data_IF_485569599948
#
_entry.id   IF_485569599948
#
_cell.length_a   1.000
_cell.length_b   1.000
_cell.length_c   1.000
_cell.angle_alpha   90.00
_cell.angle_beta   90.00
_cell.angle_gamma   90.00
#
_symmetry.space_group_name_H-M   'P 1'
#
loop_
_entity.id
_entity.type
_entity.pdbx_description
1 polymer ?
#
# COMPACT_ATOMS: atom_id res chain seq x y z
N UNK A 1 5.57 9.52 -5.72
CA UNK A 1 6.74 8.88 -4.47
C UNK A 1 5.76 7.08 -4.35
N UNK A 2 5.22 6.58 -4.12
CA UNK A 2 4.37 5.20 -3.90
C UNK A 2 4.98 5.20 -2.58
N UNK A 3 4.87 5.60 -1.48
CA UNK A 3 5.17 4.96 -0.07
C UNK A 3 4.44 4.72 0.68
N UNK A 4 2.88 4.95 0.13
CA UNK A 4 1.64 4.44 1.11
C UNK A 4 2.23 3.40 1.98
N UNK A 5 2.05 3.32 3.06
CA UNK A 5 1.36 2.35 4.30
C UNK A 5 0.41 1.93 4.66
N UNK A 6 -0.47 0.92 4.32
CA UNK A 6 -1.85 0.67 5.04
C UNK A 6 -1.69 0.04 6.45
N UNK A 7 -2.45 -0.13 7.50
CA UNK A 7 -2.51 -0.83 8.40
C UNK A 7 -4.34 -0.85 8.20
N UNK A 8 -4.49 -1.95 8.74
CA UNK A 8 -6.14 -3.04 7.99
C UNK A 8 -6.97 -1.30 8.49
N UNK A 9 -7.10 -0.82 9.22
CA UNK A 9 -7.99 0.34 9.94
C UNK A 9 -7.32 1.52 8.91
N UNK A 10 -6.26 1.56 8.07
CA UNK A 10 -5.93 2.96 8.54
C UNK A 10 -6.24 3.97 6.60
N UNK A 11 -7.32 4.64 7.05
CA UNK A 11 -7.23 5.94 6.15
C UNK A 11 -6.31 6.25 5.21
N UNK A 12 -6.05 6.01 3.84
CA UNK A 12 -5.03 6.51 2.86
C UNK A 12 -5.75 7.63 2.32
N UNK A 13 -5.00 8.58 1.81
CA UNK A 13 -4.77 9.50 0.89
C UNK A 13 -4.46 9.35 -1.18
N UNK A 14 -5.50 9.55 -1.85
CA UNK A 14 -5.24 9.77 -2.97
C UNK A 14 -5.24 11.44 -3.84
N UNK A 15 -3.60 11.97 -4.00
CA UNK A 15 -3.51 13.18 -4.73
C UNK A 15 -3.29 13.13 -5.70
N UNK A 16 -4.45 14.10 -6.51
CA UNK A 16 -4.77 13.92 -7.99
C UNK A 16 -4.76 15.48 -7.93
N UNK A 17 -3.46 15.82 -8.88
CA UNK A 17 -3.45 17.35 -9.43
C UNK A 17 -4.37 17.59 -10.81
N UNK A 18 -5.22 18.75 -10.16
CA UNK A 18 -6.26 19.16 -11.44
C UNK A 18 -5.73 20.60 -12.24
N UNK A 19 -5.24 20.31 -13.31
CA UNK A 19 -4.98 21.47 -13.96
C UNK A 19 -5.57 22.05 -15.11
N UNK A 20 -5.70 23.39 -14.74
CA UNK A 20 -6.17 24.16 -15.63
C UNK A 20 -5.26 25.77 -16.48
N UNK A 21 -5.39 25.79 -17.73
CA UNK A 21 -4.74 26.66 -18.29
C UNK A 21 -5.41 28.25 -17.68
N UNK A 22 -4.44 28.70 -17.20
CA UNK A 22 -5.16 30.12 -16.57
C UNK A 22 -5.97 31.42 -17.07
N UNK A 23 -5.57 31.49 -18.84
CA UNK A 23 -6.47 31.55 -19.61
C UNK A 23 -7.66 31.08 -19.68
N UNK A 24 -8.18 29.97 -19.31
CA UNK A 24 -9.30 28.99 -19.61
C UNK A 24 -10.66 29.62 -18.59
N UNK A 25 -9.78 29.75 -17.09
CA UNK A 25 -10.03 30.39 -15.73
C UNK A 25 -11.24 31.50 -15.95
N UNK A 26 -10.70 32.80 -17.18
CA UNK A 26 -10.84 33.68 -17.21
C UNK A 26 -11.27 34.45 -15.91
N UNK A 27 -9.94 35.15 -15.34
CA UNK A 27 -9.84 35.41 -13.87
C UNK A 27 -10.84 34.82 -12.71
N UNK A 28 -11.22 33.74 -12.57
CA UNK A 28 -11.90 32.95 -11.42
C UNK A 28 -10.65 33.36 -10.61
N UNK A 29 -11.03 33.10 -9.31
CA UNK A 29 -10.57 33.40 -8.09
C UNK A 29 -10.17 31.92 -7.61
N UNK A 30 -9.46 31.16 -6.67
CA UNK A 30 -9.16 29.73 -6.33
C UNK A 30 -10.43 28.93 -6.08
N UNK A 31 -11.17 29.85 -5.20
CA UNK A 31 -12.54 29.32 -4.52
C UNK A 31 -13.36 29.18 -5.41
N UNK A 32 -13.65 30.09 -6.36
CA UNK A 32 -14.28 29.70 -7.65
C UNK A 32 -14.27 28.53 -8.41
N UNK A 33 -13.33 28.51 -8.73
CA UNK A 33 -12.53 27.51 -9.35
C UNK A 33 -12.63 26.11 -8.61
N UNK A 34 -12.35 25.95 -7.07
CA UNK A 34 -12.88 24.82 -6.39
C UNK A 34 -14.18 24.40 -6.51
N UNK A 35 -15.12 24.79 -6.55
CA UNK A 35 -16.36 24.93 -6.77
C UNK A 35 -17.22 24.48 -7.91
N UNK A 36 -15.92 24.67 -9.31
CA UNK A 36 -15.90 24.37 -10.31
C UNK A 36 -15.82 22.65 -10.68
N UNK A 37 -14.57 22.46 -9.83
CA UNK A 37 -14.55 21.11 -10.20
C UNK A 37 -15.25 20.37 -8.85
N UNK A 38 -15.77 20.74 -7.57
CA UNK A 38 -16.60 20.17 -6.48
C UNK A 38 -17.63 19.54 -7.01
N UNK A 39 -18.67 20.81 -8.16
CA UNK A 39 -19.65 20.90 -9.14
C UNK A 39 -19.81 19.64 -10.28
N UNK A 40 -18.40 19.39 -10.91
CA UNK A 40 -17.72 18.53 -11.75
C UNK A 40 -18.32 17.24 -11.09
N UNK A 41 -17.51 16.71 -10.12
CA UNK A 41 -16.90 15.60 -9.35
C UNK A 41 -18.80 15.04 -8.63
N UNK A 42 -19.54 15.85 -8.47
CA UNK A 42 -20.68 16.35 -7.62
C UNK A 42 -21.81 15.64 -8.65
N UNK A 43 -21.45 15.58 -9.51
CA UNK A 43 -22.46 14.77 -11.15
C UNK A 43 -21.99 13.06 -11.22
N UNK A 44 -20.76 13.08 -10.94
CA UNK A 44 -19.93 11.63 -11.07
C UNK A 44 -20.27 10.99 -9.55
N UNK A 45 -20.24 11.69 -8.51
CA UNK A 45 -20.35 10.95 -7.13
C UNK A 45 -21.71 10.38 -6.76
N UNK A 46 -23.00 10.97 -7.61
CA UNK A 46 -23.97 10.73 -7.14
C UNK A 46 -24.41 9.33 -7.10
N UNK A 47 -23.35 8.50 -7.95
CA UNK A 47 -23.70 6.77 -7.89
C UNK A 47 -22.73 5.91 -6.43
N UNK A 48 -22.16 6.72 -5.89
CA UNK A 48 -21.30 6.67 -4.88
C UNK A 48 -21.81 6.74 -3.33
N UNK A 49 -22.98 7.57 -3.47
CA UNK A 49 -23.55 8.42 -2.22
C UNK A 49 -22.49 8.90 -1.81
N UNK A 50 -21.53 9.56 -2.54
CA UNK A 50 -20.47 10.62 -1.68
C UNK A 50 -20.87 11.94 -2.33
N UNK A 51 -20.39 12.89 -1.35
CA UNK A 51 -20.06 14.54 -1.31
C UNK A 51 -19.08 15.23 -1.62
N UNK A 52 -18.60 16.04 -2.39
CA UNK A 52 -17.30 16.26 -2.88
C UNK A 52 -17.36 17.66 -1.63
N UNK A 53 -16.43 17.61 -0.83
CA UNK A 53 -16.06 18.06 0.38
C UNK A 53 -14.80 19.38 -0.10
N UNK A 54 -15.61 20.70 0.18
CA UNK A 54 -14.61 21.97 -0.70
C UNK A 54 -14.05 22.11 0.21
N UNK A 55 -12.70 21.56 0.73
CA UNK A 55 -11.55 22.42 1.49
C UNK A 55 -10.41 23.83 1.16
N UNK A 56 -9.66 24.00 1.76
CA UNK A 56 -8.68 24.90 1.81
C UNK A 56 -8.24 25.05 0.77
N UNK A 57 -7.38 23.64 0.93
CA UNK A 57 -6.53 23.53 -0.15
C UNK A 57 -6.85 22.03 -1.69
N UNK A 58 -8.23 21.58 -0.93
CA UNK A 58 -8.78 20.78 -2.11
C UNK A 58 -9.99 20.53 -2.85
N UNK A 59 -10.74 19.93 -3.14
CA UNK A 59 -12.13 19.24 -3.48
C UNK A 59 -11.71 17.35 -2.67
N UNK A 60 -12.23 17.47 -1.84
CA UNK A 60 -12.06 16.14 -0.63
C UNK A 60 -13.13 14.69 -1.52
N UNK A 61 -13.38 14.10 -1.77
CA UNK A 61 -14.19 12.82 -1.96
C UNK A 61 -13.84 11.76 -1.19
N UNK A 62 -14.74 11.26 0.20
CA UNK A 62 -14.23 9.97 1.25
C UNK A 62 -15.48 8.84 0.55
N UNK A 63 -14.96 7.91 0.66
CA UNK A 63 -15.29 6.76 0.11
C UNK A 63 -15.38 5.92 1.46
N UNK A 64 -16.57 4.94 1.47
CA UNK A 64 -17.04 4.03 2.37
C UNK A 64 -16.02 3.30 2.64
N UNK A 65 -15.16 3.17 1.92
CA UNK A 65 -14.24 1.72 2.27
C UNK A 65 -13.08 2.57 2.85
N UNK A 66 -13.32 3.85 3.76
CA UNK A 66 -12.15 4.51 4.50
C UNK A 66 -10.89 4.76 3.69
N UNK A 67 -10.84 5.31 2.64
CA UNK A 67 -9.83 5.73 1.75
C UNK A 67 -10.70 7.07 1.14
N UNK A 68 -10.01 8.46 1.14
CA UNK A 68 -10.49 9.39 0.65
C UNK A 68 -9.19 10.12 -0.73
N UNK A 69 -9.86 10.48 -1.48
CA UNK A 69 -9.55 11.40 -2.67
C UNK A 69 -9.36 12.73 -2.73
N UNK A 70 -7.95 13.63 -2.86
CA UNK A 70 -8.13 14.95 -2.51
C UNK A 70 -7.21 15.32 -3.68
N UNK A 71 -8.00 16.10 -4.74
CA UNK A 71 -8.26 17.03 -5.68
C UNK A 71 -7.69 18.79 -5.42
N UNK A 72 -6.21 18.34 -5.32
CA UNK A 72 -5.50 19.76 -5.35
C UNK A 72 -5.82 20.43 -6.32
N UNK A 73 -6.11 21.78 -6.82
CA UNK A 73 -6.40 22.29 -8.22
C UNK A 73 -5.47 23.34 -8.40
N UNK A 74 -4.86 23.27 -9.57
CA UNK A 74 -3.61 24.19 -9.81
C UNK A 74 -4.63 25.03 -11.52
N UNK A 75 -3.84 25.92 -11.03
CA UNK A 75 -3.70 27.17 -12.59
C UNK A 75 -2.58 26.90 -13.25
N UNK A 76 -1.93 27.00 -14.55
CA UNK A 76 -0.80 27.51 -14.81
C UNK A 76 -0.66 28.09 -15.94
N UNK A 77 0.48 28.86 -15.87
CA UNK A 77 0.53 29.79 -17.30
C UNK A 77 1.94 29.81 -17.52
N UNK A 78 2.52 29.69 -19.30
CA UNK A 78 4.06 29.89 -19.21
C UNK A 78 4.78 31.46 -18.93
N UNK A 79 5.44 31.25 -18.65
CA UNK A 79 6.49 32.73 -18.09
C UNK A 79 7.48 32.50 -19.20
N UNK A 80 7.63 33.40 -20.15
CA UNK A 80 8.58 33.69 -20.86
C UNK A 80 9.88 34.38 -19.93
N UNK A 81 9.93 35.24 -18.83
CA UNK A 81 11.32 35.45 -18.07
C UNK A 81 11.80 34.28 -17.96
N UNK A 82 11.05 33.10 -17.11
CA UNK A 82 11.68 31.79 -16.74
C UNK A 82 11.64 30.80 -17.25
N UNK A 83 11.15 31.17 -18.48
CA UNK A 83 11.35 30.15 -19.62
C UNK A 83 10.74 28.69 -19.07
N UNK A 84 9.17 28.65 -18.72
CA UNK A 84 8.90 27.77 -17.75
C UNK A 84 7.70 27.93 -17.48
N UNK A 85 6.77 26.97 -17.50
CA UNK A 85 5.44 26.44 -16.53
C UNK A 85 5.37 27.02 -15.74
N UNK A 86 4.83 27.96 -14.85
CA UNK A 86 4.34 28.48 -13.62
C UNK A 86 3.10 27.72 -13.47
N UNK A 87 3.15 27.14 -11.88
CA UNK A 87 1.91 26.41 -11.33
C UNK A 87 1.39 27.64 -10.13
N UNK A 88 -0.25 27.64 -10.01
CA UNK A 88 -0.29 27.94 -9.18
C UNK A 88 -1.83 27.36 -8.58
N UNK A 89 -1.28 27.04 -7.21
CA UNK A 89 -2.53 25.95 -6.24
C UNK A 89 -3.93 27.24 -5.98
N UNK A 90 -4.81 26.53 -5.86
CA UNK A 90 -6.15 27.13 -5.43
C UNK A 90 -6.18 26.71 -3.79
N UNK A 91 -5.44 27.20 -3.07
CA UNK A 91 -5.68 27.66 -1.70
C UNK A 91 -7.00 29.01 -1.05
N UNK A 92 -6.29 29.65 -0.29
CA UNK A 92 -7.01 30.51 0.06
C UNK A 92 -7.82 31.64 -1.09
N UNK A 93 -6.13 31.76 -1.97
CA UNK A 93 -5.83 32.44 -2.52
C UNK A 93 -5.14 31.68 -4.11
N UNK A 94 -4.84 32.22 -4.98
CA UNK A 94 -3.78 31.43 -6.14
C UNK A 94 -2.47 31.63 -5.46
N UNK A 95 -1.45 30.57 -4.92
CA UNK A 95 -0.41 30.71 -4.99
C UNK A 95 0.94 29.59 -5.56
N UNK A 96 2.05 30.48 -5.85
CA UNK A 96 2.96 29.73 -6.92
C UNK A 96 3.50 28.87 -6.07
N UNK A 97 3.53 27.01 -6.44
CA UNK A 97 3.89 25.91 -5.87
C UNK A 97 4.54 25.00 -6.81
N UNK A 98 5.05 24.50 -6.55
CA UNK A 98 6.44 23.46 -7.28
C UNK A 98 5.45 22.47 -7.10
N UNK A 99 4.93 22.19 -8.36
CA UNK A 99 4.01 20.59 -8.23
C UNK A 99 4.58 19.42 -8.57
N UNK A 100 5.34 19.26 -9.30
CA UNK A 100 6.51 18.15 -9.71
C UNK A 100 7.88 17.68 -8.86
N UNK A 101 8.46 18.65 -8.31
CA UNK A 101 9.62 18.66 -8.21
C UNK A 101 9.96 17.94 -6.82
N UNK A 102 9.36 17.55 -5.83
CA UNK A 102 9.11 16.53 -4.58
C UNK A 102 9.33 14.97 -4.91
N UNK A 103 8.36 15.31 -6.57
CA UNK A 103 8.21 13.59 -6.73
C UNK A 103 9.46 13.67 -7.56
N UNK A 104 9.83 14.17 -8.57
CA UNK A 104 11.17 14.37 -9.00
C UNK A 104 12.77 13.87 -8.30
N UNK A 105 12.88 14.83 -7.36
CA UNK A 105 13.67 14.85 -6.54
C UNK A 105 13.74 13.20 -6.26
N UNK A 106 12.97 12.25 -5.22
CA UNK A 106 12.69 11.02 -4.55
C UNK A 106 12.59 10.53 -5.65
N UNK A 107 12.22 10.41 -7.10
CA UNK A 107 12.37 8.94 -8.09
C UNK A 107 14.05 9.26 -8.60
N UNK A 108 14.97 10.63 -8.75
CA UNK A 108 16.04 10.28 -8.76
C UNK A 108 16.91 9.97 -7.59
N UNK A 109 16.01 10.72 -6.08
CA UNK A 109 17.15 9.79 -5.20
C UNK A 109 17.01 7.98 -4.83
N UNK A 110 15.47 7.68 -5.18
CA UNK A 110 15.28 6.28 -5.27
C UNK A 110 16.19 5.25 -6.33
N UNK A 111 15.88 5.96 -7.58
CA UNK A 111 16.69 5.55 -8.81
C UNK A 111 18.21 5.34 -7.99
N UNK A 112 19.04 6.79 -8.21
CA UNK A 112 20.42 6.15 -7.76
C UNK A 112 20.29 5.33 -6.21
N UNK A 113 19.57 5.62 -5.59
CA UNK A 113 19.90 4.34 -4.64
C UNK A 113 19.13 2.62 -4.73
N UNK A 114 19.18 2.32 -6.36
CA UNK A 114 17.96 0.92 -6.03
C UNK A 114 17.07 0.89 -5.64
N UNK A 115 16.39 1.62 -5.48
CA UNK A 115 14.91 1.23 -4.79
C UNK A 115 15.40 1.24 -3.49
N UNK A 116 16.57 1.22 -2.97
CA UNK A 116 16.89 1.43 -1.80
C UNK A 116 15.85 2.41 -0.47
N UNK A 117 16.13 3.64 -0.99
CA UNK A 117 15.39 4.32 -0.29
C UNK A 117 13.44 4.24 -0.04
N UNK A 118 12.65 4.15 -0.97
CA UNK A 118 11.48 3.65 -0.80
C UNK A 118 10.92 2.33 -0.13
N UNK A 119 12.07 1.65 0.16
CA UNK A 119 12.22 0.36 1.15
C UNK A 119 12.06 1.10 2.47
N UNK A 120 13.03 2.15 2.65
CA UNK A 120 13.63 1.93 4.01
C UNK A 120 12.34 3.58 4.60
N UNK A 121 12.00 4.21 3.60
CA UNK A 121 10.91 4.82 4.12
C UNK A 121 9.03 4.93 4.02
N UNK A 122 9.27 3.19 3.84
CA UNK A 122 7.93 2.83 3.86
C UNK A 122 7.96 2.17 5.01
N UNK A 123 9.29 1.66 5.64
CA UNK A 123 9.40 0.92 7.29
C UNK A 123 9.04 2.02 8.10
N UNK A 124 9.80 3.23 7.61
CA UNK A 124 9.55 4.36 8.40
C UNK A 124 8.68 4.76 9.10
N UNK A 125 7.69 4.80 7.96
CA UNK A 125 6.02 5.38 7.96
C UNK A 125 5.24 4.15 8.86
N UNK A 126 5.59 2.96 8.42
CA UNK A 126 5.03 1.85 9.35
C UNK A 126 5.31 1.93 10.75
N UNK A 127 6.33 1.85 11.39
CA UNK A 127 6.85 2.41 12.59
C UNK A 127 6.33 3.38 13.38
N UNK A 128 6.27 4.23 12.43
CA UNK A 128 5.16 5.90 12.74
C UNK A 128 3.94 5.52 13.20
N UNK A 129 3.20 4.60 12.55
CA UNK A 129 1.84 3.95 12.14
C UNK A 129 1.26 3.34 13.55
N UNK A 130 2.67 1.76 13.71
CA UNK A 130 2.42 1.01 14.55
C UNK A 130 1.78 0.76 15.61
N UNK A 131 1.69 1.80 16.22
CA UNK A 131 0.62 1.96 17.92
C UNK A 131 -0.32 3.29 17.43
N UNK A 132 -1.43 2.92 17.67
CA UNK A 132 -2.44 3.96 18.01
C UNK A 132 -2.11 5.66 19.09
N UNK A 133 -1.36 4.65 20.65
CA UNK A 133 -1.14 5.49 21.08
C UNK A 133 0.12 6.61 20.63
N UNK A 134 0.80 6.75 19.77
CA UNK A 134 1.94 7.19 19.04
C UNK A 134 1.24 8.55 18.12
N UNK A 135 0.85 9.38 18.72
CA UNK A 135 0.96 10.57 18.32
C UNK A 135 1.52 11.46 18.19
N UNK A 136 1.46 12.44 17.80
CA UNK A 136 2.01 13.86 16.91
C UNK A 136 3.49 13.05 16.66
N UNK A 137 3.85 12.43 15.54
CA UNK A 137 4.74 11.65 14.48
C UNK A 137 5.24 12.54 13.58
N UNK A 138 6.34 12.72 13.05
CA UNK A 138 6.55 13.51 11.89
C UNK A 138 5.86 13.00 10.34
N UNK A 139 5.10 13.97 9.58
CA UNK A 139 4.59 13.57 8.61
C UNK A 139 5.07 12.90 7.87
N UNK A 140 4.63 11.93 6.61
CA UNK A 140 5.38 11.06 5.91
C UNK A 140 6.44 12.20 4.85
N UNK A 141 6.43 13.42 4.35
CA UNK A 141 7.32 14.11 3.92
C UNK A 141 8.79 14.24 4.88
N UNK A 142 8.40 14.44 6.06
CA UNK A 142 9.55 14.87 6.74
C UNK A 142 10.39 13.47 6.76
N UNK A 143 9.57 12.59 7.37
CA UNK A 143 10.28 10.93 7.03
C UNK A 143 11.28 10.61 5.93
N UNK A 144 10.55 11.36 4.49
CA UNK A 144 11.14 10.90 3.78
C UNK A 144 12.37 11.64 3.24
N UNK A 145 12.02 12.66 3.63
CA UNK A 145 13.47 13.89 3.87
C UNK A 145 14.71 13.60 4.35
N UNK A 146 14.95 12.96 5.84
CA UNK A 146 15.62 12.67 7.01
C UNK A 146 16.32 11.05 5.88
N UNK A 147 15.04 9.79 6.20
CA UNK A 147 15.75 9.06 5.04
C UNK A 147 16.26 9.07 3.96
N UNK A 148 16.31 9.89 3.03
CA UNK A 148 17.38 10.00 2.41
C UNK A 148 18.12 10.60 2.65
N UNK A 149 18.84 11.53 3.49
CA UNK A 149 19.99 12.60 3.91
C UNK A 149 20.61 11.07 4.78
N UNK A 150 20.15 10.27 4.87
CA UNK A 150 20.62 9.52 6.33
C UNK A 150 20.95 8.12 5.83
N UNK A 151 20.62 7.60 4.61
CA UNK A 151 20.63 6.40 3.82
C UNK A 151 21.92 5.81 4.07
N UNK A 152 21.65 4.51 4.26
CA UNK A 152 23.17 3.77 4.29
C UNK A 152 22.89 2.61 3.12
N UNK A 153 23.48 3.01 1.81
CA UNK A 153 23.35 2.68 0.81
C UNK A 153 24.44 1.11 0.55
N UNK A 154 25.40 1.38 1.71
CA UNK A 154 26.54 0.02 1.35
C UNK A 154 25.86 -1.09 1.94
N UNK A 155 25.01 -1.20 2.52
CA UNK A 155 24.23 -2.60 3.01
C UNK A 155 23.43 -2.67 1.63
N UNK A 156 22.96 -4.22 1.57
CA UNK A 156 22.90 -4.58 0.64
C UNK A 156 21.48 -5.49 1.12
N UNK A 157 21.43 -6.04 2.30
CA UNK A 157 20.16 -6.19 3.31
C UNK A 157 19.57 -5.74 3.97
N UNK A 158 17.69 -5.59 3.62
CA UNK A 158 17.08 -4.63 3.80
C UNK A 158 16.65 -4.00 5.80
N UNK A 159 17.29 -5.74 6.17
CA UNK A 159 17.15 -5.58 7.94
C UNK A 159 18.25 -4.20 8.00
N UNK A 160 19.17 -4.58 8.18
CA UNK A 160 20.84 -3.80 7.75
C UNK A 160 20.41 -2.23 7.63
N UNK A 161 20.25 -2.33 6.09
CA UNK A 161 20.22 -1.19 5.67
C UNK A 161 19.06 -0.04 6.30
N UNK A 162 17.98 -0.96 6.64
CA UNK A 162 16.81 0.19 7.57
C UNK A 162 17.46 0.38 8.73
N UNK A 163 17.73 -0.81 9.70
CA UNK A 163 18.52 -0.58 11.07
C UNK A 163 19.54 0.69 11.01
N UNK A 164 20.65 0.50 10.39
CA UNK A 164 21.83 1.68 9.91
C UNK A 164 21.34 3.12 9.51
N UNK A 165 20.53 2.96 8.63
CA UNK A 165 19.73 4.50 8.37
C UNK A 165 18.59 5.33 9.59
N UNK A 166 18.36 4.35 10.28
CA UNK A 166 17.20 4.40 11.46
C UNK A 166 18.42 5.12 12.34
N UNK A 167 19.58 4.48 12.94
CA UNK A 167 20.48 4.97 13.49
C UNK A 167 21.35 6.47 13.17
N UNK A 168 21.37 6.42 11.99
CA UNK A 168 21.92 7.83 11.53
C UNK A 168 20.93 8.90 11.86
N UNK A 169 19.41 8.24 11.17
CA UNK A 169 18.48 9.71 11.49
C UNK A 169 18.18 10.18 13.50
N UNK A 170 18.35 8.98 13.72
CA UNK A 170 18.36 8.99 15.56
C UNK A 170 19.53 10.02 16.32
N UNK A 171 20.94 9.86 15.35
CA UNK A 171 22.13 10.81 15.65
C UNK A 171 22.00 12.22 14.77
N UNK A 172 21.12 12.35 14.07
CA UNK A 172 21.01 13.37 12.92
C UNK A 172 19.76 14.50 13.97
N UNK A 173 19.24 13.82 14.51
CA UNK A 173 18.05 13.97 15.41
C UNK A 173 18.34 14.79 16.47
N UNK A 174 19.37 14.02 17.19
CA UNK A 174 20.01 14.43 18.66
C UNK A 174 20.91 15.87 18.35
N UNK A 175 21.26 16.06 16.92
CA UNK A 175 21.99 17.29 16.79
C UNK A 175 21.02 18.13 16.26
N UNK A 176 19.98 18.10 15.42
CA UNK A 176 19.46 19.22 14.66
C UNK A 176 17.91 18.70 14.01
N UNK A 177 17.00 19.01 14.71
CA UNK A 177 15.78 18.67 14.17
C UNK A 177 15.12 19.26 13.23
N UNK A 178 16.18 20.02 12.60
CA UNK A 178 15.39 21.55 11.79
C UNK A 178 15.48 20.66 10.68
N UNK A 179 14.43 20.60 10.19
CA UNK A 179 14.60 19.48 8.43
C UNK A 179 14.08 20.51 7.61
N UNK A 180 14.83 20.51 6.23
CA UNK A 180 14.74 21.66 4.81
C UNK A 180 14.41 20.93 3.92
N UNK A 181 13.62 21.78 3.04
CA UNK A 181 12.95 20.96 1.59
C UNK A 181 13.84 20.67 0.63
N UNK A 182 13.93 19.26 0.22
CA UNK A 182 15.01 19.21 -0.81
C UNK A 182 14.71 19.63 -2.13
N UNK A 183 14.02 20.50 -2.12
CA UNK A 183 13.67 21.41 -3.09
C UNK A 183 12.63 22.48 -2.77
N UNK A 184 12.18 23.93 -3.45
CA UNK A 184 11.33 25.16 -3.07
C UNK A 184 12.90 25.69 -2.21
N UNK A 185 13.73 26.26 -2.69
CA UNK A 185 14.73 26.65 -1.85
C UNK A 185 15.12 26.46 -0.77
N UNK A 186 15.53 25.52 -0.12
CA UNK A 186 15.73 24.43 0.93
C UNK A 186 14.75 25.45 2.23
N UNK A 187 13.10 25.19 1.96
CA UNK A 187 12.70 25.71 2.76
C UNK A 187 12.31 24.89 3.61
N UNK A 188 12.57 25.58 5.55
CA UNK A 188 11.97 25.06 6.66
C UNK A 188 10.90 24.26 6.90
N UNK A 189 10.86 22.59 6.46
CA UNK A 189 9.44 21.84 7.10
C UNK A 189 8.91 21.65 8.52
N UNK A 190 9.87 22.39 9.34
CA UNK A 190 9.85 22.31 10.89
C UNK A 190 9.24 23.93 11.49
N UNK A 191 9.06 24.42 10.89
CA UNK A 191 9.24 25.70 11.57
C UNK A 191 8.34 26.31 12.86
N UNK A 192 7.67 25.28 13.31
CA UNK A 192 6.65 25.27 14.75
C UNK A 192 7.40 24.46 15.60
N UNK A 193 7.16 24.81 16.71
CA UNK A 193 7.51 24.04 18.26
C UNK A 193 6.61 22.52 17.99
N UNK A 194 5.86 22.58 18.14
CA UNK A 194 4.73 21.56 17.56
C UNK A 194 5.74 20.46 16.69
N UNK A 195 5.91 20.66 14.93
CA UNK A 195 7.26 20.34 14.56
C UNK A 195 8.46 19.69 15.08
N UNK A 196 8.83 20.26 15.56
CA UNK A 196 10.01 20.24 16.48
C UNK A 196 9.78 19.12 17.79
N UNK A 197 8.68 19.28 18.16
CA UNK A 197 8.55 17.90 18.81
C UNK A 197 8.06 17.20 18.59
N UNK A 198 7.47 16.44 17.39
CA UNK A 198 7.12 15.55 16.37
C UNK A 198 8.80 14.46 16.10
N UNK A 199 9.63 15.73 16.03
CA UNK A 199 10.97 14.96 15.67
C UNK A 199 11.42 14.30 16.82
N UNK A 200 11.23 15.07 18.17
CA UNK A 200 11.81 14.73 18.97
C UNK A 200 11.32 13.63 19.73
N UNK A 201 10.01 13.30 19.57
CA UNK A 201 8.79 11.78 19.81
C UNK A 201 9.52 11.01 19.02
N UNK A 202 9.68 11.25 17.67
CA UNK A 202 10.15 9.91 16.86
C UNK A 202 11.23 9.49 17.22
N UNK A 203 12.11 10.60 17.20
CA UNK A 203 13.87 10.42 17.43
C UNK A 203 13.69 9.15 18.99
N UNK A 204 12.92 9.84 20.09
CA UNK A 204 13.32 8.68 21.72
C UNK A 204 12.75 7.33 21.17
N UNK A 205 11.59 7.72 20.70
CA UNK A 205 10.54 6.11 19.97
C UNK A 205 11.91 5.02 19.08
N UNK A 206 12.33 6.07 18.52
CA UNK A 206 13.63 5.15 17.33
C UNK A 206 14.52 4.56 18.19
N UNK A 207 15.28 5.40 18.83
CA UNK A 207 16.19 5.29 20.05
C UNK A 207 15.89 3.94 20.72
N UNK A 208 14.63 3.98 21.71
CA UNK A 208 14.33 2.88 22.31
C UNK A 208 14.24 1.73 21.65
N UNK A 209 13.40 1.79 20.14
CA UNK A 209 12.85 0.57 19.69
C UNK A 209 14.03 -0.35 18.81
N UNK A 210 15.58 0.32 18.61
CA UNK A 210 16.40 0.28 17.76
C UNK A 210 17.14 -0.70 18.97
N UNK A 211 17.28 -0.19 20.17
CA UNK A 211 17.63 -1.36 21.21
C UNK A 211 17.05 -2.42 21.32
N UNK A 212 15.84 -2.80 21.07
CA UNK A 212 15.40 -4.14 20.89
C UNK A 212 15.50 -5.06 19.58
N UNK A 213 16.40 -4.57 18.69
CA UNK A 213 16.88 -5.07 17.53
C UNK A 213 18.43 -5.51 17.49
N UNK A 214 19.04 -5.12 18.25
CA UNK A 214 20.60 -5.02 18.87
C UNK A 214 20.44 -6.96 18.41
N UNK A 215 19.75 -7.55 19.05
CA UNK A 215 19.48 -9.16 19.21
C UNK A 215 20.07 -9.95 17.89
N UNK A 216 19.37 -9.16 17.01
CA UNK A 216 19.56 -9.38 15.40
C UNK A 216 21.00 -9.60 14.74
N UNK A 217 21.91 -9.11 15.19
CA UNK A 217 23.65 -9.19 15.11
C UNK A 217 24.32 -9.48 16.14
N UNK A 218 23.58 -10.29 16.92
CA UNK A 218 24.15 -11.33 17.30
C UNK A 218 24.32 -12.91 17.34
N UNK A 219 25.42 -13.38 17.44
CA UNK A 219 26.09 -14.92 16.38
C UNK A 219 24.90 -15.91 16.52
N UNK A 220 24.32 -16.25 17.50
CA UNK A 220 23.66 -16.60 18.45
C UNK A 220 22.05 -16.61 18.23
N UNK A 221 21.56 -15.62 16.93
CA UNK A 221 20.57 -14.98 17.25
C UNK A 221 19.28 -16.33 16.29
N UNK A 222 18.40 -16.74 16.93
CA UNK A 222 17.63 -17.50 16.20
C UNK A 222 16.81 -16.34 15.69
N UNK A 223 16.28 -17.70 14.22
CA UNK A 223 14.56 -17.11 13.75
C UNK A 223 13.34 -16.38 14.50
N UNK A 224 13.55 -17.01 15.68
CA UNK A 224 12.36 -16.43 16.15
C UNK A 224 12.29 -15.47 17.15
N UNK A 225 14.08 -15.57 17.95
CA UNK A 225 14.65 -13.98 18.13
C UNK A 225 14.18 -13.12 17.08
N UNK A 226 14.83 -12.74 16.24
CA UNK A 226 14.51 -12.17 15.25
C UNK A 226 13.37 -11.74 14.97
N UNK A 227 12.05 -12.57 14.74
CA UNK A 227 11.14 -12.46 14.52
C UNK A 227 10.58 -11.54 15.74
N UNK A 228 10.64 -11.75 16.59
CA UNK A 228 10.32 -11.15 18.19
C UNK A 228 10.81 -9.93 18.17
N UNK A 229 11.87 -9.83 17.74
CA UNK A 229 12.86 -8.26 17.42
C UNK A 229 11.75 -7.55 16.90
N UNK A 230 11.34 -8.46 15.69
CA UNK A 230 10.46 -7.25 14.62
C UNK A 230 9.13 -6.70 15.20
N UNK A 231 8.97 -8.06 15.84
CA UNK A 231 7.17 -7.55 16.26
C UNK A 231 7.23 -6.60 17.04
N UNK A 232 8.42 -6.75 18.16
CA UNK A 232 8.26 -5.45 19.05
C UNK A 232 9.15 -4.42 18.56
N UNK A 233 9.01 -3.97 17.51
CA UNK A 233 9.43 -2.73 16.53
C UNK A 233 8.51 -2.25 16.08
N UNK A 234 7.92 -3.08 15.12
CA UNK A 234 6.51 -2.72 14.09
C UNK A 234 5.27 -3.24 15.26
N UNK A 235 4.81 -3.88 15.80
CA UNK A 235 4.00 -4.20 16.71
C UNK A 235 2.51 -4.81 15.47
N UNK A 236 3.01 -5.23 14.85
CA UNK A 236 1.99 -5.48 13.89
C UNK A 236 1.81 -7.39 13.47
N UNK A 237 0.39 -7.89 13.40
CA UNK A 237 0.25 -9.17 13.60
C UNK A 237 1.14 -10.26 12.44
N UNK A 238 1.49 -9.46 11.19
CA UNK A 238 2.40 -10.04 10.57
C UNK A 238 3.84 -10.83 11.34
N UNK A 239 4.09 -10.46 11.83
CA UNK A 239 5.40 -10.68 12.60
C UNK A 239 5.23 -11.66 13.71
N UNK A 240 4.08 -11.92 14.35
CA UNK A 240 3.23 -12.51 15.19
C UNK A 240 2.82 -13.69 14.62
N UNK A 241 1.94 -13.66 13.23
CA UNK A 241 1.14 -15.19 12.69
C UNK A 241 2.53 -15.38 12.29
N UNK A 242 3.96 -15.37 11.72
CA UNK A 242 4.99 -16.03 11.60
C UNK A 242 5.82 -16.59 12.60
N UNK A 243 5.81 -15.81 14.05
CA UNK A 243 6.22 -16.59 15.11
C UNK A 243 4.97 -18.37 15.71
N UNK A 244 3.65 -18.03 15.41
CA UNK A 244 2.87 -18.62 15.85
C UNK A 244 2.80 -19.96 15.08
N UNK A 245 2.95 -19.15 13.50
CA UNK A 245 3.63 -20.64 12.26
C UNK A 245 4.72 -21.06 13.03
N UNK A 246 6.16 -20.79 12.98
CA UNK A 246 6.95 -21.50 13.13
C UNK A 246 7.25 -22.73 14.95
N UNK A 247 6.60 -21.68 15.71
CA UNK A 247 6.26 -22.34 16.91
C UNK A 247 5.16 -23.56 16.40
N UNK A 248 3.89 -23.50 15.77
CA UNK A 248 3.27 -24.79 15.21
C UNK A 248 4.30 -25.41 14.22
N UNK A 249 5.19 -25.38 13.83
CA UNK A 249 6.07 -26.09 12.75
C UNK A 249 7.37 -27.08 13.69
N UNK A 250 7.82 -26.22 14.93
CA UNK A 250 8.65 -27.19 15.33
C UNK A 250 7.58 -27.62 16.59
N UNK A 251 6.72 -27.67 16.64
CA UNK A 251 5.64 -28.95 17.75
C UNK A 251 4.98 -29.34 16.59
N UNK A 252 4.54 -29.41 15.69
CA UNK A 252 4.05 -30.25 14.73
C UNK A 252 4.82 -30.69 14.27
N UNK A 253 6.09 -31.06 14.52
CA UNK A 253 7.07 -32.26 13.83
C UNK A 253 6.74 -33.67 14.64
N UNK A 254 5.64 -33.67 15.37
CA UNK A 254 5.32 -34.73 16.08
C UNK A 254 3.53 -35.04 16.24
N UNK A 255 2.84 -34.43 15.39
CA UNK A 255 1.37 -34.59 15.52
C UNK A 255 0.82 -34.24 13.77
N UNK A 256 0.42 -35.97 13.53
CA UNK A 256 -0.48 -36.06 12.85
C UNK A 256 -0.91 -34.85 11.87
N UNK A 257 -0.43 -34.76 10.65
CA UNK A 257 -0.97 -34.05 9.40
C UNK A 257 -2.50 -34.24 8.86
N UNK A 258 -3.22 -32.81 9.51
CA UNK A 258 -4.80 -33.33 8.72
C UNK A 258 -4.60 -32.28 7.93
N UNK A 259 -5.80 -32.65 6.82
CA UNK A 259 -6.55 -31.92 5.80
C UNK A 259 -5.73 -30.86 5.06
N UNK A 260 -4.36 -29.82 5.61
CA UNK A 260 -3.75 -28.94 5.26
C UNK A 260 -2.45 -29.56 4.38
N UNK A 261 -2.26 -30.60 4.44
CA UNK A 261 -1.15 -31.64 3.60
C UNK A 261 -1.26 -31.61 2.04
N UNK A 262 -2.57 -31.00 1.31
CA UNK A 262 -3.05 -30.98 0.29
C UNK A 262 -3.08 -29.54 -0.20
N UNK A 263 -2.96 -28.46 0.49
CA UNK A 263 -2.22 -27.14 0.23
C UNK A 263 -0.22 -26.81 -0.45
N UNK A 264 -0.57 -26.10 -1.29
CA UNK A 264 0.50 -25.88 -2.34
C UNK A 264 0.26 -24.02 -1.87
N UNK A 265 1.44 -24.11 -1.81
CA UNK A 265 2.24 -22.39 -1.71
C UNK A 265 3.40 -21.87 -2.99
N UNK A 266 2.97 -21.37 -3.39
CA UNK A 266 4.07 -20.56 -4.80
C UNK A 266 5.09 -20.48 -3.93
N UNK A 267 5.44 -20.27 -3.58
CA UNK A 267 7.19 -19.97 -2.84
C UNK A 267 7.87 -21.46 -2.50
N UNK A 268 7.26 -22.51 -2.27
CA UNK A 268 7.72 -24.08 -1.90
C UNK A 268 7.88 -24.39 -3.88
N UNK A 269 7.18 -24.04 -4.50
CA UNK A 269 7.20 -24.00 -6.21
C UNK A 269 8.55 -23.52 -7.19
N UNK A 270 8.62 -21.98 -6.83
CA UNK A 270 9.14 -21.28 -7.36
C UNK A 270 9.95 -20.45 -6.76
N UNK A 271 11.07 -19.73 -7.19
CA UNK A 271 11.15 -18.48 -6.00
C UNK A 271 10.02 -17.21 -6.78
N UNK A 272 10.15 -16.81 -5.63
CA UNK A 272 9.19 -15.61 -5.58
C UNK A 272 9.46 -13.87 -6.15
N UNK A 273 9.71 -13.26 -6.92
CA UNK A 273 10.44 -11.70 -6.76
C UNK A 273 8.61 -10.53 -8.08
N UNK A 274 8.14 -10.33 -7.53
CA UNK A 274 6.76 -9.89 -7.82
C UNK A 274 7.53 -8.23 -8.64
N UNK A 275 7.73 -8.26 -9.87
CA UNK A 275 8.38 -7.56 -10.65
C UNK A 275 7.02 -7.15 -11.38
N UNK A 276 6.44 -7.56 -11.73
CA UNK A 276 5.16 -7.05 -12.72
C UNK A 276 3.86 -6.80 -12.07
N UNK A 277 2.89 -6.66 -12.68
CA UNK A 277 1.27 -6.02 -12.91
C UNK A 277 0.85 -7.49 -13.28
N UNK A 278 -0.19 -7.70 -12.48
CA UNK A 278 -1.51 -8.53 -13.16
C UNK A 278 -2.88 -8.07 -12.49
N UNK A 279 -3.66 -8.80 -13.70
CA UNK A 279 -5.12 -8.24 -13.09
C UNK A 279 -6.09 -9.53 -13.51
N UNK A 280 -7.18 -9.33 -12.81
CA UNK A 280 -7.95 -10.81 -13.03
C UNK A 280 -9.52 -9.95 -12.87
N UNK A 281 -10.25 -10.57 -13.76
CA UNK A 281 -12.11 -9.93 -13.47
C UNK A 281 -12.14 -11.30 -13.38
N UNK A 282 -13.10 -11.10 -12.11
CA UNK A 282 -14.53 -11.90 -11.87
C UNK A 282 -15.62 -11.86 -12.24
N UNK A 283 -16.27 -12.80 -13.30
CA UNK A 283 -17.55 -12.04 -13.38
C UNK A 283 -18.39 -13.70 -12.97
N UNK A 284 -19.36 -13.03 -12.25
CA UNK A 284 -20.03 -14.16 -11.27
C UNK A 284 -21.34 -14.12 -12.17
N UNK A 285 -22.39 -15.32 -12.49
CA UNK A 285 -23.42 -15.49 -12.76
C UNK A 285 -24.13 -16.74 -11.80
N UNK A 286 -25.58 -16.49 -12.03
CA UNK A 286 -26.80 -17.73 -11.31
C UNK A 286 -27.68 -16.82 -11.13
N UNK A 287 -28.91 -17.46 -10.48
CA UNK A 287 -30.24 -17.03 -10.24
C UNK A 287 -30.70 -16.46 -11.52
N UNK A 288 -30.41 -16.10 -12.69
CA UNK A 288 -31.15 -15.06 -13.37
C UNK A 288 -30.86 -13.68 -13.56
N UNK A 289 -29.92 -13.66 -12.90
CA UNK A 289 -29.11 -12.11 -12.40
C UNK A 289 -27.98 -12.08 -13.98
N UNK A 290 -28.03 -10.80 -14.61
CA UNK A 290 -27.19 -10.57 -15.65
C UNK A 290 -25.34 -11.08 -14.81
N UNK A 291 -24.51 -11.46 -15.52
CA UNK A 291 -23.53 -11.71 -14.87
C UNK A 291 -22.83 -10.49 -15.15
N UNK A 292 -22.09 -10.27 -13.84
CA UNK A 292 -21.39 -8.69 -12.92
C UNK A 292 -20.21 -9.57 -12.72
N UNK A 293 -19.37 -8.39 -12.17
CA UNK A 293 -18.22 -8.64 -11.47
C UNK A 293 -18.68 -9.03 -9.85
N UNK A 294 -17.48 -9.70 -9.34
CA UNK A 294 -17.54 -10.24 -7.72
C UNK A 294 -17.71 -8.78 -7.28
N UNK A 295 -17.27 -7.74 -7.07
CA UNK A 295 -17.24 -6.38 -6.77
C UNK A 295 -18.67 -5.46 -6.63
N UNK A 296 -19.54 -5.67 -8.05
CA UNK A 296 -20.49 -5.32 -8.08
C UNK A 296 -21.87 -6.35 -7.40
N UNK A 297 -21.58 -7.71 -7.40
CA UNK A 297 -22.42 -8.95 -6.54
C UNK A 297 -21.99 -8.52 -5.27
N UNK A 298 -21.02 -8.25 -4.52
CA UNK A 298 -20.99 -8.22 -3.17
C UNK A 298 -21.62 -7.02 -2.74
N UNK A 299 -21.58 -5.58 -3.82
CA UNK A 299 -22.26 -4.33 -2.99
C UNK A 299 -23.43 -4.21 -3.48
N UNK A 300 -24.34 -5.36 -4.21
CA UNK A 300 -25.21 -5.92 -4.25
C UNK A 300 -26.11 -6.67 -2.65
N UNK A 301 -25.58 -7.42 -2.41
CA UNK A 301 -25.85 -8.64 -1.90
C UNK A 301 -25.39 -8.83 -0.52
N UNK A 302 -25.37 -7.26 0.51
CA UNK A 302 -24.69 -7.61 1.53
C UNK A 302 -23.34 -8.07 1.85
N UNK A 303 -22.28 -7.85 0.64
CA UNK A 303 -21.35 -8.34 0.91
C UNK A 303 -20.93 -10.04 0.78
N UNK A 304 -21.82 -10.49 0.49
CA UNK A 304 -21.60 -11.83 0.49
C UNK A 304 -22.30 -12.24 -1.01
N UNK A 305 -21.47 -13.93 -1.62
CA UNK A 305 -22.30 -14.52 -3.25
C UNK A 305 -23.04 -15.98 -1.98
N UNK A 306 -24.30 -15.59 -2.73
CA UNK A 306 -24.99 -16.90 -2.43
C UNK A 306 -24.85 -18.18 -3.17
N UNK A 307 -25.12 -19.37 -2.59
CA UNK A 307 -24.83 -20.57 -3.18
C UNK A 307 -25.08 -21.11 -4.63
N UNK A 308 -24.52 -21.35 -5.50
CA UNK A 308 -25.06 -22.04 -6.83
C UNK A 308 -24.94 -21.21 -7.82
N UNK A 309 -23.80 -19.90 -7.70
CA UNK A 309 -23.72 -19.31 -8.95
C UNK A 309 -21.98 -19.71 -9.63
N UNK A 310 -22.16 -19.20 -10.77
CA UNK A 310 -21.05 -19.42 -11.40
C UNK A 310 -19.81 -18.37 -10.99
N UNK A 311 -18.61 -18.74 -11.00
CA UNK A 311 -17.40 -17.57 -10.82
C UNK A 311 -16.46 -17.94 -11.82
N UNK A 312 -16.61 -17.14 -13.05
CA UNK A 312 -15.61 -17.40 -13.83
C UNK A 312 -14.63 -15.92 -14.34
N UNK A 313 -13.41 -16.40 -13.54
CA UNK A 313 -12.21 -15.54 -13.24
C UNK A 313 -11.54 -15.62 -14.61
N UNK A 314 -10.55 -14.60 -15.28
CA UNK A 314 -9.93 -14.50 -16.30
C UNK A 314 -8.78 -13.55 -16.05
N UNK A 315 -7.32 -14.28 -16.19
CA UNK A 315 -6.35 -12.83 -16.09
C UNK A 315 -6.80 -11.94 -17.67
N UNK A 316 -6.71 -10.95 -17.53
CA UNK A 316 -6.97 -9.77 -18.04
C UNK A 316 -6.04 -9.03 -18.70
N UNK A 317 -5.11 -8.51 -17.73
CA UNK A 317 -4.01 -7.54 -18.16
C UNK A 317 -2.74 -8.22 -17.02
N UNK A 318 -0.99 -7.97 -17.70
CA UNK A 318 -0.21 -8.16 -17.03
C UNK A 318 0.66 -7.42 -17.84
N UNK A 319 2.00 -6.87 -17.09
CA UNK A 319 2.90 -6.50 -17.30
C UNK A 319 4.17 -7.29 -17.72
N UNK A 320 4.28 -8.58 -17.56
CA UNK A 320 5.20 -9.03 -17.83
C UNK A 320 5.07 -9.64 -19.00
N UNK A 321 5.94 -9.61 -19.90
CA UNK A 321 6.51 -9.86 -21.01
C UNK A 321 6.21 -11.45 -21.51
N UNK A 322 5.48 -11.92 -22.61
CA UNK A 322 5.57 -13.41 -22.98
C UNK A 322 7.27 -13.66 -23.27
N UNK A 323 7.48 -15.18 -23.21
CA UNK A 323 6.88 -16.04 -22.28
C UNK A 323 6.07 -15.85 -21.01
N UNK A 324 5.47 -16.18 -20.91
CA UNK A 324 5.19 -16.71 -19.00
C UNK A 324 4.05 -17.97 -18.86
N UNK A 325 4.03 -18.35 -17.88
CA UNK A 325 2.65 -19.61 -17.43
C UNK A 325 2.14 -18.53 -16.38
N UNK A 326 0.65 -19.09 -16.97
CA UNK A 326 -0.87 -18.53 -15.51
C UNK A 326 -0.96 -19.97 -14.45
N UNK A 327 -0.60 -19.68 -13.31
CA UNK A 327 -1.19 -20.89 -12.30
C UNK A 327 -2.33 -20.25 -11.66
N UNK A 328 -2.94 -20.83 -10.77
CA UNK A 328 -4.50 -20.96 -10.49
C UNK A 328 -4.47 -21.81 -9.16
N UNK A 329 -4.45 -21.02 -7.61
CA UNK A 329 -4.62 -21.94 -6.57
C UNK A 329 -6.30 -21.34 -6.01
N UNK A 330 -6.93 -22.11 -5.76
CA UNK A 330 -8.94 -22.02 -5.18
C UNK A 330 -8.28 -22.63 -3.64
N UNK A 331 -8.33 -21.79 -2.99
CA UNK A 331 -8.88 -22.25 -1.45
C UNK A 331 -10.07 -21.80 -0.76
N UNK A 332 -10.69 -22.80 -0.40
CA UNK A 332 -12.00 -22.82 0.69
C UNK A 332 -11.50 -22.73 1.71
N UNK A 333 -12.26 -22.01 2.50
CA UNK A 333 -11.93 -21.91 4.08
C UNK A 333 -13.28 -22.41 4.75
N UNK A 334 -13.03 -22.38 5.99
CA UNK A 334 -14.34 -22.55 7.04
C UNK A 334 -14.67 -24.02 7.22
N UNK A 335 -15.62 -24.20 8.28
CA UNK A 335 -16.19 -25.30 8.84
C UNK A 335 -16.73 -26.54 8.03
N UNK A 336 -17.01 -25.96 6.97
CA UNK A 336 -17.99 -26.41 5.83
C UNK A 336 -17.04 -27.18 4.74
N UNK A 337 -16.26 -26.51 4.40
CA UNK A 337 -14.81 -26.73 3.39
C UNK A 337 -14.18 -27.82 4.40
N UNK A 338 -13.75 -28.26 5.18
CA UNK A 338 -13.29 -28.73 6.46
C UNK A 338 -14.07 -29.72 6.67
N UNK A 339 -15.36 -30.30 6.68
CA UNK A 339 -16.18 -30.98 7.05
C UNK A 339 -16.37 -31.43 5.72
N UNK A 340 -17.04 -31.34 4.61
CA UNK A 340 -16.66 -32.02 2.97
C UNK A 340 -15.13 -32.51 2.57
N UNK A 341 -14.23 -32.34 3.28
CA UNK A 341 -12.89 -32.67 2.79
C UNK A 341 -12.14 -32.19 1.59
N UNK A 342 -13.00 -30.56 1.29
CA UNK A 342 -13.15 -29.93 0.43
C UNK A 342 -12.47 -28.75 0.55
N UNK A 343 -11.36 -28.50 1.33
CA UNK A 343 -10.33 -27.53 1.75
C UNK A 343 -9.62 -26.70 0.06
N UNK A 344 -9.32 -27.52 -0.77
CA UNK A 344 -8.24 -27.38 -1.76
C UNK A 344 -7.33 -26.32 -1.21
N UNK A 345 -6.69 -25.99 -1.91
CA UNK A 345 -5.32 -25.00 -2.08
C UNK A 345 -4.45 -25.63 -2.75
N UNK A 346 -4.59 -26.63 -4.09
CA UNK A 346 -3.50 -26.64 -5.34
C UNK A 346 -3.16 -25.91 -5.65
N UNK A 347 -1.99 -25.95 -6.72
CA UNK A 347 -1.75 -24.89 -7.60
C UNK A 347 -1.71 -25.70 -8.97
N UNK A 348 -2.55 -25.12 -9.82
CA UNK A 348 -2.65 -25.64 -11.24
C UNK A 348 -2.60 -25.15 -12.34
N UNK A 349 -1.80 -25.32 -13.43
CA UNK A 349 -1.22 -24.74 -15.45
C UNK A 349 -3.05 -25.02 -15.43
N UNK A 350 -4.19 -23.73 -15.51
CA UNK A 350 -5.05 -23.99 -16.50
C UNK A 350 -5.50 -22.96 -17.59
N UNK A 351 -3.94 -22.24 -17.81
CA UNK A 351 -4.19 -20.84 -18.49
C UNK A 351 -4.56 -19.67 -17.96
N UNK A 352 -5.53 -18.95 -18.94
CA UNK A 352 -5.92 -17.79 -18.83
C UNK A 352 -7.54 -17.85 -18.23
N UNK A 353 -7.78 -18.66 -18.28
CA UNK A 353 -9.27 -18.47 -17.49
C UNK A 353 -9.79 -19.84 -16.19
N UNK A 354 -10.11 -19.71 -15.12
CA UNK A 354 -10.99 -20.77 -14.38
C UNK A 354 -12.19 -20.40 -14.51
N UNK A 355 -13.20 -21.11 -13.98
CA UNK A 355 -14.53 -21.60 -13.60
C UNK A 355 -14.46 -22.21 -12.28
N UNK A 356 -15.35 -21.86 -11.30
CA UNK A 356 -15.53 -22.09 -10.10
C UNK A 356 -17.20 -22.03 -9.64
N UNK A 357 -17.39 -22.80 -8.68
CA UNK A 357 -19.17 -22.46 -8.21
C UNK A 357 -19.22 -22.18 -6.61
N UNK A 358 -19.77 -21.38 -6.21
CA UNK A 358 -20.14 -21.01 -5.09
C UNK A 358 -21.35 -21.84 -4.06
N UNK A 359 -20.21 -23.68 -3.85
CA UNK A 359 -20.87 -24.61 -3.61
C UNK A 359 -21.36 -24.50 -1.91
N UNK A 360 -20.53 -23.87 -1.18
CA UNK A 360 -20.52 -23.85 0.44
C UNK A 360 -19.95 -22.34 1.25
N UNK A 361 -20.90 -22.16 2.40
CA UNK A 361 -20.57 -20.75 3.00
C UNK A 361 -18.97 -21.09 3.54
N UNK A 362 -18.58 -19.74 3.27
CA UNK A 362 -17.21 -19.57 3.55
C UNK A 362 -16.39 -18.60 3.53
N UNK A 363 -15.06 -18.19 3.70
CA UNK A 363 -14.09 -16.84 3.29
C UNK A 363 -13.55 -17.63 2.18
N UNK A 364 -13.74 -17.94 1.19
CA UNK A 364 -12.81 -18.82 -0.22
C UNK A 364 -12.25 -17.52 -0.40
N UNK A 365 -10.93 -17.78 -1.44
CA UNK A 365 -10.43 -17.24 -2.34
C UNK A 365 -9.71 -17.57 -3.07
N UNK A 366 -9.54 -17.11 -4.57
CA UNK A 366 -8.71 -17.35 -5.58
C UNK A 366 -7.17 -16.63 -5.67
N UNK A 367 -6.11 -17.21 -6.33
CA UNK A 367 -5.28 -16.41 -6.29
C UNK A 367 -4.66 -16.93 -8.32
N UNK A 368 -4.33 -15.89 -9.15
CA UNK A 368 -3.66 -16.39 -9.80
C UNK A 368 -2.03 -15.77 -10.13
N UNK A 369 -1.09 -16.67 -10.54
CA UNK A 369 0.32 -16.21 -10.71
C UNK A 369 0.65 -16.38 -12.10
N UNK A 370 1.43 -15.49 -11.99
CA UNK A 370 2.28 -15.52 -13.21
C UNK A 370 3.93 -15.91 -13.07
N UNK A 371 4.30 -16.95 -13.86
CA UNK A 371 5.56 -17.95 -13.78
C UNK A 371 6.07 -17.17 -15.06
N UNK A 372 7.68 -16.58 -14.76
CA UNK A 372 8.05 -16.87 -16.07
C UNK A 372 9.73 -16.85 -15.22
N UNK A 373 10.77 -17.84 -16.56
CA UNK A 373 11.50 -18.45 -16.30
C UNK A 373 11.76 -19.17 -14.67
N UNK A 374 10.79 -20.04 -14.33
CA UNK A 374 10.93 -20.48 -12.99
C UNK A 374 10.80 -19.44 -11.65
N UNK A 375 10.74 -18.16 -12.20
CA UNK A 375 10.28 -17.32 -11.07
C UNK A 375 8.42 -16.84 -11.04
N UNK A 376 8.16 -16.96 -10.16
CA UNK A 376 6.59 -16.01 -10.02
C UNK A 376 7.03 -14.55 -9.71
N UNK A 377 6.29 -13.80 -10.55
CA UNK A 377 6.59 -12.49 -11.23
C UNK A 377 5.45 -11.92 -11.32
N UNK A 378 4.37 -11.98 -10.84
CA UNK A 378 3.31 -11.42 -10.19
C UNK A 378 2.04 -12.08 -9.47
N UNK A 379 1.47 -11.69 -8.72
CA UNK A 379 -0.11 -12.56 -7.89
C UNK A 379 -0.98 -11.28 -8.29
N UNK A 380 -1.98 -12.20 -8.17
CA UNK A 380 -3.18 -11.51 -7.67
C UNK A 380 -4.41 -12.48 -6.82
N UNK A 381 -5.06 -11.56 -6.00
CA UNK A 381 -6.34 -12.51 -5.49
C UNK A 381 -7.45 -11.89 -5.22
N UNK A 382 -8.22 -12.86 -5.59
CA UNK A 382 -10.04 -12.39 -5.25
C UNK A 382 -10.27 -13.11 -4.60
N UNK A 383 -11.17 -12.20 -3.54
CA UNK A 383 -11.85 -12.93 -2.30
C UNK A 383 -12.92 -13.33 -2.76
N UNK A 384 -13.68 -14.12 -2.35
CA UNK A 384 -14.92 -14.88 -2.90
C UNK A 384 -15.67 -15.18 -1.63
N UNK A 385 -16.24 -14.42 -0.69
CA UNK A 385 -16.99 -14.80 0.56
C UNK A 385 -18.63 -15.34 0.00
N UNK A 386 -18.77 -16.45 0.48
CA UNK A 386 -19.77 -16.81 0.17
C UNK A 386 -21.02 -17.23 1.60
N UNK A 387 -22.05 -16.82 1.65
CA UNK A 387 -23.00 -16.57 2.36
C UNK A 387 -24.26 -16.42 2.25
N UNK A 388 -25.27 -16.17 3.76
CA UNK A 388 -26.19 -15.90 3.67
C UNK A 388 -26.92 -14.37 3.77
#
# INVERSE_FOLDING_TARGET
>A
MSTVVQNEDSDYDIDVAVIFDKADLRDKGAQATRNIVANALKRKTKQFNAEPEVKTSCVRIKYADGYHIDFAIYQRYYDECKDDWVYEHAGSDWTERELTGLTDWFKTQNDEADGKLRKVVRLSKMFCKSRESWKNMPSGLLQTVLCDEKLQTSYERLDELFYYTMQEVVDRLENNTTVLAPVDNARDLTPRNSDVQKMINWRNRLKSKLEDLEVLFKDDCSEDDALQAWYGFFNHEYWNTTLTENCKCSMIAKEVRTFSDTEQFIEDMYSVNYMYGCNVSCMVSGDGFRPKSISEFLGILNHYLPHNFEIRCTMTYTTCPQPYRILWKVKNVGPEAERRNQVRGQIYDKGNIIVEHSNFYGNHYIECYIVKDGVCVARYRVDVPIGR
#
